data_IF_899741479147
#
_entry.id   IF_899741479147
#
_cell.length_a   1.000
_cell.length_b   1.000
_cell.length_c   1.000
_cell.angle_alpha   90.00
_cell.angle_beta   90.00
_cell.angle_gamma   90.00
#
_symmetry.space_group_name_H-M   'P 1'
#
loop_
_entity.id
_entity.type
_entity.pdbx_description
1 polymer ?
#
# COMPACT_ATOMS: atom_id res chain seq x y z
N UNK A 1 3.18 -36.52 15.03
CA UNK A 1 2.41 -35.44 14.11
C UNK A 1 1.77 -35.97 12.65
N UNK A 2 1.03 -35.47 11.99
CA UNK A 2 0.87 -35.83 10.64
C UNK A 2 1.61 -35.60 9.96
N UNK A 3 2.78 -34.60 10.11
CA UNK A 3 3.73 -33.84 9.39
C UNK A 3 4.74 -35.02 9.37
N UNK A 4 4.74 -35.65 10.88
CA UNK A 4 6.10 -36.83 10.90
C UNK A 4 6.24 -38.46 10.37
N UNK A 5 4.65 -37.87 9.75
CA UNK A 5 4.24 -39.40 8.82
C UNK A 5 4.15 -39.01 7.06
N UNK A 6 4.85 -37.89 6.97
CA UNK A 6 4.77 -37.22 5.45
C UNK A 6 3.83 -36.62 5.04
N UNK A 7 2.31 -36.47 5.80
CA UNK A 7 1.09 -35.83 5.85
C UNK A 7 1.65 -34.79 5.57
N UNK A 8 1.08 -33.83 4.74
CA UNK A 8 1.20 -32.24 4.48
C UNK A 8 -0.22 -31.60 4.99
N UNK A 9 -0.30 -30.86 6.10
CA UNK A 9 -0.61 -30.25 7.44
C UNK A 9 -0.17 -29.25 7.69
N UNK A 10 -1.08 -28.21 8.29
CA UNK A 10 -0.49 -26.80 8.73
C UNK A 10 -2.27 -26.73 9.80
N UNK A 11 -1.84 -25.84 10.36
CA UNK A 11 -3.02 -25.12 11.07
C UNK A 11 -3.42 -24.84 10.24
N UNK A 12 -5.39 -23.75 10.54
CA UNK A 12 -6.09 -23.00 9.86
C UNK A 12 -6.19 -22.29 11.19
N UNK A 13 -5.19 -21.03 10.45
CA UNK A 13 -5.04 -19.81 11.17
C UNK A 13 -6.28 -18.98 10.88
N UNK A 14 -6.89 -18.28 12.40
CA UNK A 14 -7.84 -17.05 12.34
C UNK A 14 -6.62 -15.78 12.32
N UNK A 15 -7.87 -14.70 12.14
CA UNK A 15 -6.99 -13.72 11.79
C UNK A 15 -6.26 -12.59 12.77
N UNK A 16 -6.41 -13.08 13.85
CA UNK A 16 -5.20 -12.46 15.12
C UNK A 16 -4.07 -13.32 14.45
N UNK A 17 -3.98 -14.56 14.61
CA UNK A 17 -2.86 -15.86 14.60
C UNK A 17 -2.24 -15.12 12.92
N UNK A 18 -2.84 -15.11 11.75
CA UNK A 18 -1.84 -14.81 10.81
C UNK A 18 -1.38 -12.98 10.80
N UNK A 19 -1.85 -12.13 11.57
CA UNK A 19 -1.15 -11.05 12.17
C UNK A 19 0.27 -10.98 12.85
N UNK A 20 -0.25 -11.81 13.51
CA UNK A 20 1.09 -12.52 15.14
C UNK A 20 2.28 -13.57 14.12
N UNK A 21 1.84 -14.05 12.81
CA UNK A 21 3.14 -14.81 12.09
C UNK A 21 4.15 -14.41 11.92
N UNK A 22 5.55 -14.81 12.05
CA UNK A 22 6.72 -14.19 12.33
C UNK A 22 6.98 -14.54 11.06
N UNK A 23 6.82 -15.75 9.77
CA UNK A 23 6.99 -15.82 8.75
C UNK A 23 6.24 -14.49 7.77
N UNK A 24 5.21 -14.21 7.45
CA UNK A 24 4.70 -13.26 7.22
C UNK A 24 5.66 -11.91 7.31
N UNK A 25 5.80 -11.54 8.55
CA UNK A 25 6.66 -10.68 8.69
C UNK A 25 7.87 -10.27 8.37
N UNK A 26 8.96 -11.40 8.18
CA UNK A 26 9.94 -11.69 7.67
C UNK A 26 9.94 -11.61 6.35
N UNK A 27 9.05 -12.08 5.61
CA UNK A 27 8.60 -12.09 4.33
C UNK A 27 8.60 -10.97 3.57
N UNK A 28 8.12 -9.61 4.54
CA UNK A 28 7.58 -8.44 4.22
C UNK A 28 6.14 -8.47 3.77
N UNK A 29 5.27 -9.40 4.13
CA UNK A 29 4.23 -9.24 3.82
C UNK A 29 3.36 -8.91 3.87
N UNK A 30 3.47 -8.40 5.70
CA UNK A 30 2.79 -7.58 6.74
C UNK A 30 4.33 -6.16 6.28
N UNK A 31 3.31 -5.15 6.78
CA UNK A 31 3.97 -3.79 6.46
C UNK A 31 3.62 -2.66 7.74
N UNK A 32 3.97 -1.94 7.69
CA UNK A 32 3.30 -0.85 8.86
C UNK A 32 3.10 0.50 7.80
N UNK A 33 2.06 0.74 7.39
CA UNK A 33 1.94 2.36 7.05
C UNK A 33 1.61 3.57 7.57
N UNK A 34 1.98 4.67 8.18
CA UNK A 34 2.07 5.58 8.72
C UNK A 34 1.23 6.40 8.05
N UNK A 35 -0.36 6.93 8.29
CA UNK A 35 -0.99 7.92 7.33
C UNK A 35 -1.50 8.86 8.36
N UNK A 36 -1.34 10.14 7.84
CA UNK A 36 -1.17 11.38 8.53
C UNK A 36 -2.59 11.68 9.37
N UNK A 37 -3.84 11.34 8.83
CA UNK A 37 -5.34 11.22 9.28
C UNK A 37 -5.28 10.29 10.47
N UNK A 38 -5.29 8.61 10.44
CA UNK A 38 -5.34 7.77 11.00
C UNK A 38 -4.16 6.92 11.39
N UNK A 39 -3.02 7.60 11.41
CA UNK A 39 -2.24 6.99 12.32
C UNK A 39 -1.62 5.41 11.49
N UNK A 40 -0.47 4.61 12.32
CA UNK A 40 -0.07 3.61 11.91
C UNK A 40 -1.09 2.27 11.75
N UNK A 41 -0.88 1.76 10.37
CA UNK A 41 -2.36 0.41 9.90
C UNK A 41 -1.17 -0.52 9.78
N UNK A 42 -1.72 -1.63 9.80
CA UNK A 42 -0.61 -2.79 9.16
C UNK A 42 -1.21 -3.26 8.07
N UNK A 43 -0.42 -3.04 6.52
CA UNK A 43 -1.11 -3.57 5.11
C UNK A 43 -0.25 -4.36 5.16
N UNK A 44 -1.18 -5.45 4.13
CA UNK A 44 -0.80 -6.34 3.15
C UNK A 44 0.38 -5.95 2.00
N UNK A 45 1.87 -6.38 1.80
CA UNK A 45 1.86 -5.94 0.62
C UNK A 45 1.87 -7.18 -0.53
N UNK A 46 2.77 -7.19 -1.58
CA UNK A 46 2.62 -8.14 -2.71
C UNK A 46 3.07 -9.08 -2.33
N UNK A 47 1.96 -10.64 -2.58
CA UNK A 47 2.18 -11.76 -2.05
C UNK A 47 3.71 -12.69 -2.90
N UNK A 48 3.83 -11.91 -3.70
CA UNK A 48 5.60 -12.58 -4.91
C UNK A 48 6.59 -11.40 -4.46
N UNK A 49 7.89 -12.06 -4.82
CA UNK A 49 9.32 -11.90 -4.86
C UNK A 49 9.71 -11.50 -6.88
N UNK A 50 10.12 -10.37 -6.74
CA UNK A 50 10.36 -10.01 -7.75
C UNK A 50 11.99 -10.19 -8.08
N UNK A 51 12.72 -11.18 -8.55
CA UNK A 51 14.31 -11.71 -8.54
C UNK A 51 14.90 -10.13 -8.79
N UNK A 52 14.75 -9.26 -9.89
CA UNK A 52 14.91 -8.22 -10.59
C UNK A 52 14.23 -6.51 -9.89
N UNK A 53 13.07 -6.76 -8.84
CA UNK A 53 12.66 -5.24 -8.24
C UNK A 53 13.29 -5.63 -7.07
N UNK A 54 14.05 -4.89 -6.27
CA UNK A 54 14.31 -5.21 -5.01
C UNK A 54 13.65 -5.61 -3.41
N UNK A 55 12.73 -3.72 -3.90
CA UNK A 55 11.92 -3.76 -2.94
C UNK A 55 10.86 -2.66 -3.96
N UNK A 56 9.48 -3.11 -3.26
CA UNK A 56 8.77 -1.83 -3.58
C UNK A 56 8.26 -0.65 -2.80
N UNK A 57 8.30 0.57 -3.19
CA UNK A 57 8.04 2.13 -2.65
C UNK A 57 6.96 1.96 -2.31
N UNK A 58 6.39 1.41 -0.66
CA UNK A 58 4.72 1.15 -0.41
C UNK A 58 4.54 3.06 0.19
N UNK A 59 3.95 3.76 -0.15
CA UNK A 59 3.52 4.83 0.66
C UNK A 59 1.91 5.08 1.19
N UNK A 60 1.14 5.86 1.89
CA UNK A 60 0.18 5.91 2.12
C UNK A 60 -0.39 6.38 0.64
N UNK A 61 -1.39 5.78 0.84
CA UNK A 61 -2.60 6.12 -0.30
C UNK A 61 -2.81 7.86 -0.15
N UNK A 62 -2.93 8.49 -1.39
CA UNK A 62 -3.21 9.95 -1.23
C UNK A 62 -4.15 10.36 -1.07
N UNK A 63 -4.52 11.62 -0.27
CA UNK A 63 -5.50 12.70 -0.26
C UNK A 63 -5.84 12.81 -1.70
N UNK A 64 -7.68 12.97 -1.77
CA UNK A 64 -7.95 14.01 -3.14
C UNK A 64 -7.38 14.86 -3.34
N UNK A 65 -6.99 14.87 -4.35
CA UNK A 65 -6.50 16.49 -5.03
C UNK A 65 -5.19 16.48 -4.75
N UNK A 66 -4.19 15.65 -3.46
CA UNK A 66 -2.83 15.86 -3.41
C UNK A 66 -1.91 15.86 -4.40
N UNK A 67 -2.00 15.35 -5.61
CA UNK A 67 -1.04 15.49 -6.86
C UNK A 67 -1.75 16.27 -7.72
N UNK A 68 -2.82 17.19 -7.64
CA UNK A 68 -3.28 17.52 -8.74
C UNK A 68 -2.09 18.72 -9.61
N UNK A 69 -1.16 19.73 -8.55
CA UNK A 69 -0.23 20.35 -8.93
C UNK A 69 0.48 19.60 -9.66
N UNK A 70 1.05 18.37 -9.33
CA UNK A 70 2.45 18.05 -9.71
C UNK A 70 1.79 17.38 -11.44
N UNK A 71 0.65 16.84 -11.64
CA UNK A 71 -0.11 16.07 -12.55
C UNK A 71 -0.49 17.04 -13.88
N UNK A 72 -1.48 18.19 -13.50
CA UNK A 72 -1.58 19.11 -13.86
C UNK A 72 -0.63 20.16 -14.39
N UNK A 73 -0.21 20.65 -13.05
CA UNK A 73 0.98 22.07 -13.34
C UNK A 73 2.49 21.35 -13.66
N UNK A 74 2.96 20.15 -13.56
CA UNK A 74 3.96 19.50 -13.86
C UNK A 74 3.99 18.85 -14.98
N UNK A 75 3.09 17.85 -15.22
CA UNK A 75 3.23 16.88 -16.53
C UNK A 75 2.66 17.72 -17.67
N UNK A 76 1.23 18.49 -17.28
CA UNK A 76 0.38 19.00 -18.55
C UNK A 76 0.92 19.78 -18.79
N UNK A 77 1.37 20.85 -17.67
CA UNK A 77 1.36 22.10 -17.96
C UNK A 77 0.94 23.36 -17.63
N UNK A 78 -0.03 23.05 -17.24
CA UNK A 78 -1.32 24.07 -16.54
C UNK A 78 -0.37 24.83 -16.29
N UNK A 79 -0.93 26.22 -15.88
CA UNK A 79 -0.57 27.16 -15.27
C UNK A 79 -1.64 27.36 -14.44
N UNK A 80 -1.39 27.42 -12.98
CA UNK A 80 -1.89 28.13 -11.93
C UNK A 80 -2.86 28.94 -11.96
N UNK A 81 -3.78 29.04 -12.35
CA UNK A 81 -5.22 29.62 -13.02
C UNK A 81 -5.61 29.35 -13.48
N UNK A 82 -5.38 28.32 -14.34
CA UNK A 82 -6.23 27.15 -15.07
C UNK A 82 -6.14 25.69 -13.88
N UNK A 83 -5.55 25.83 -13.30
CA UNK A 83 -5.76 24.95 -12.39
C UNK A 83 -6.85 24.76 -11.12
N UNK A 84 -6.70 26.06 -10.63
CA UNK A 84 -7.48 26.86 -9.98
C UNK A 84 -9.14 27.19 -10.42
N UNK A 85 -9.01 27.46 -11.61
CA UNK A 85 -10.16 27.27 -12.51
C UNK A 85 -11.12 25.83 -12.62
N UNK A 86 -10.23 24.88 -12.51
CA UNK A 86 -10.92 23.42 -12.37
C UNK A 86 -11.18 23.03 -11.24
N UNK A 87 -10.56 23.45 -10.52
CA UNK A 87 -11.03 22.87 -8.74
C UNK A 87 -12.56 23.64 -8.58
N UNK A 88 -12.31 25.04 -8.65
CA UNK A 88 -13.51 26.13 -9.01
C UNK A 88 -14.66 25.31 -9.50
N UNK A 89 -14.78 24.70 -10.57
CA UNK A 89 -15.56 24.26 -11.54
C UNK A 89 -15.73 22.99 -10.45
N UNK A 90 -15.31 22.49 -9.77
CA UNK A 90 -15.15 21.07 -9.60
C UNK A 90 -14.94 19.74 -10.44
N UNK A 91 -13.88 20.52 -11.72
CA UNK A 91 -13.63 19.49 -12.81
C UNK A 91 -12.53 18.28 -12.27
N UNK A 92 -11.56 18.77 -11.14
CA UNK A 92 -10.59 18.34 -10.19
C UNK A 92 -11.62 19.00 -8.82
N UNK A 93 -10.34 18.30 -7.80
CA UNK A 93 -10.34 18.64 -6.20
C UNK A 93 -9.57 19.68 -6.15
#
# INVERSE_FOLDING_TARGET
SLQAAGVPAGPVLDSVEIFEDRHLWEWGFWWKMNHHEVGERIMPGIPVKLSNVPQLNYSYPPDVGQHNYEVFGGLLGLSDAEIKMLMEQKVIY
#
